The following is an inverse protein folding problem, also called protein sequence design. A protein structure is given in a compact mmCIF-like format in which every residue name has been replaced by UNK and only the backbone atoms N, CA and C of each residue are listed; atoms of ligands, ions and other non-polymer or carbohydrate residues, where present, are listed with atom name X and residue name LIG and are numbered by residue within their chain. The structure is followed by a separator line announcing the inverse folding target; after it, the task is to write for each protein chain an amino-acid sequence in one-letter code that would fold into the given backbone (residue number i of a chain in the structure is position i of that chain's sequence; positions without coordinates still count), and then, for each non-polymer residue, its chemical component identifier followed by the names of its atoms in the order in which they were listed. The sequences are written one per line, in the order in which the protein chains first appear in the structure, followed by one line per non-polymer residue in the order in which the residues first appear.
data_IF_045046966726
#
_entry.id   IF_045046966726
#
_cell.length_a   1.000
_cell.length_b   1.000
_cell.length_c   1.000
_cell.angle_alpha   90.00
_cell.angle_beta   90.00
_cell.angle_gamma   90.00
#
_symmetry.space_group_name_H-M   'P 1'
#
loop_
_entity.id
_entity.type
_entity.pdbx_description
1 polymer ?
#
# COMPACT_ATOMS: atom_id res chain seq x y z
N UNK A 1 -20.20 -19.00 -21.65
CA UNK A 1 -20.33 -17.08 -21.11
C UNK A 1 -20.82 -17.31 -19.91
N UNK A 2 -19.93 -17.69 -18.63
CA UNK A 2 -20.61 -17.33 -17.04
C UNK A 2 -20.95 -16.63 -16.71
N UNK A 3 -21.96 -15.99 -16.35
CA UNK A 3 -22.57 -14.78 -15.44
C UNK A 3 -21.73 -14.36 -14.62
N UNK A 4 -20.87 -12.89 -14.88
CA UNK A 4 -19.90 -12.37 -13.50
C UNK A 4 -20.74 -12.45 -12.41
N UNK A 5 -19.99 -13.55 -11.68
CA UNK A 5 -20.82 -13.18 -10.34
C UNK A 5 -20.82 -12.09 -9.43
N UNK A 6 -22.31 -11.65 -9.02
CA UNK A 6 -22.58 -11.10 -8.26
C UNK A 6 -21.93 -10.26 -7.25
N UNK A 7 -21.19 -9.39 -6.94
CA UNK A 7 -20.37 -8.85 -6.03
C UNK A 7 -21.66 -8.67 -4.47
N UNK A 8 -21.03 -9.09 -3.28
CA UNK A 8 -21.60 -9.19 -2.12
C UNK A 8 -22.41 -7.74 -2.05
N UNK A 9 -23.52 -7.65 -1.78
CA UNK A 9 -24.20 -6.67 -1.82
C UNK A 9 -24.26 -5.89 -0.11
N UNK A 10 -23.45 -6.45 0.65
CA UNK A 10 -23.40 -6.02 2.61
C UNK A 10 -22.50 -5.23 2.30
N UNK A 11 -23.24 -3.74 3.34
CA UNK A 11 -22.32 -2.46 3.05
C UNK A 11 -20.73 -2.76 3.69
N UNK A 12 -19.72 -2.51 2.99
CA UNK A 12 -18.18 -2.43 2.96
C UNK A 12 -17.91 -1.78 4.70
N UNK A 13 -17.28 -2.54 5.92
CA UNK A 13 -16.71 -1.62 6.64
C UNK A 13 -15.32 -0.91 6.02
N UNK A 14 -14.83 -1.48 5.39
CA UNK A 14 -13.56 -0.67 4.32
C UNK A 14 -14.15 0.13 3.16
N UNK A 15 -12.64 0.53 2.70
CA UNK A 15 -12.58 1.08 1.54
C UNK A 15 -11.39 0.31 0.70
N UNK A 16 -12.21 -1.02 0.27
CA UNK A 16 -11.25 -1.90 -0.61
C UNK A 16 -11.29 -1.32 -1.92
N UNK A 17 -9.76 -2.00 -1.93
CA UNK A 17 -9.18 -1.42 -3.40
C UNK A 17 -7.80 -3.06 -3.82
N UNK A 18 -7.10 -2.60 -5.07
CA UNK A 18 -6.75 -3.42 -5.96
C UNK A 18 -5.43 -3.25 -6.27
N UNK A 19 -4.03 -3.57 -6.38
CA UNK A 19 -2.94 -3.38 -6.99
C UNK A 19 -3.33 -4.04 -8.80
N UNK A 20 -3.52 -2.99 -9.82
CA UNK A 20 -4.13 -3.56 -11.39
C UNK A 20 -2.94 -3.52 -11.71
N UNK A 21 -1.53 -3.68 -11.50
CA UNK A 21 -0.03 -4.63 -11.82
C UNK A 21 0.08 -5.92 -11.89
N UNK A 22 -0.79 -6.29 -10.48
CA UNK A 22 -0.81 -7.70 -10.25
C UNK A 22 -1.84 -8.50 -10.63
N UNK A 23 -3.10 -8.17 -10.75
CA UNK A 23 -3.60 -8.41 -11.59
C UNK A 23 -4.09 -8.91 -13.18
N UNK A 24 -4.66 -9.74 -13.76
CA UNK A 24 -5.04 -9.88 -15.09
C UNK A 24 -3.81 -9.51 -16.23
N UNK A 25 -2.68 -10.58 -15.86
CA UNK A 25 -1.35 -10.10 -16.40
C UNK A 25 -0.98 -9.79 -18.41
N UNK A 26 -2.33 -10.77 -19.31
CA UNK A 26 -2.80 -10.72 -20.04
C UNK A 26 -3.31 -9.57 -20.55
N UNK A 27 -4.07 -8.46 -19.57
CA UNK A 27 -4.74 -7.47 -20.12
C UNK A 27 -4.38 -6.30 -20.28
N UNK A 28 -4.23 -5.37 -20.98
CA UNK A 28 -3.72 -3.64 -20.79
C UNK A 28 -3.95 -2.99 -19.46
N UNK A 29 -3.72 -2.41 -19.30
CA UNK A 29 -3.39 -1.73 -17.68
C UNK A 29 -4.93 -0.61 -17.15
N UNK A 30 -5.03 -0.22 -17.92
CA UNK A 30 -6.38 0.51 -18.70
C UNK A 30 -8.21 -0.15 -18.24
N UNK A 31 -7.75 -1.54 -18.88
CA UNK A 31 -8.58 -2.71 -18.63
C UNK A 31 -8.74 -3.16 -17.68
N UNK A 32 -7.60 -3.53 -17.25
CA UNK A 32 -7.27 -3.73 -15.45
C UNK A 32 -8.54 -2.60 -14.13
N UNK A 33 -7.84 -1.57 -14.59
CA UNK A 33 -8.25 -0.48 -13.66
C UNK A 33 -10.11 -0.41 -13.89
N UNK A 34 -10.67 -0.49 -15.06
CA UNK A 34 -11.72 -0.63 -15.40
C UNK A 34 -12.81 -1.29 -15.11
N UNK A 35 -11.90 -2.91 -14.68
CA UNK A 35 -12.71 -4.10 -14.38
C UNK A 35 -12.64 -3.75 -12.80
N UNK A 36 -11.62 -3.29 -12.03
CA UNK A 36 -11.85 -3.30 -10.67
C UNK A 36 -12.96 -2.48 -10.49
N UNK A 37 -12.79 -1.26 -11.09
CA UNK A 37 -13.70 -0.01 -11.20
C UNK A 37 -15.33 -0.88 -11.33
N UNK A 38 -15.18 -1.55 -12.18
CA UNK A 38 -16.66 -2.42 -12.24
C UNK A 38 -17.17 -3.38 -11.23
N UNK A 39 -16.55 -3.90 -10.32
CA UNK A 39 -16.26 -4.65 -9.15
C UNK A 39 -16.73 -3.89 -7.96
N UNK A 40 -16.87 -2.35 -8.35
CA UNK A 40 -16.94 -1.42 -7.00
C UNK A 40 -15.91 -1.50 -6.17
N UNK A 41 -14.58 -1.65 -6.53
CA UNK A 41 -12.97 -1.38 -6.11
C UNK A 41 -12.20 0.12 -6.52
N UNK A 42 -11.39 0.04 -5.50
CA UNK A 42 -10.59 1.15 -5.89
C UNK A 42 -9.26 0.52 -6.62
N UNK A 43 -8.71 1.49 -7.23
CA UNK A 43 -7.25 1.09 -8.21
C UNK A 43 -5.90 1.50 -7.16
N UNK A 44 -4.94 0.51 -7.24
CA UNK A 44 -3.49 1.18 -6.52
C UNK A 44 -2.40 0.48 -7.91
N UNK A 45 -2.08 1.15 -8.37
CA UNK A 45 -0.70 1.24 -9.14
C UNK A 45 0.18 1.60 -8.55
N UNK A 46 1.49 0.92 -8.99
CA UNK A 46 3.16 0.88 -8.95
C UNK A 46 3.77 1.56 -9.56
N UNK A 47 3.69 0.92 -11.11
CA UNK A 47 4.80 1.67 -12.06
C UNK A 47 4.18 2.65 -12.99
N UNK A 48 3.15 3.16 -12.71
CA UNK A 48 2.70 4.25 -13.29
C UNK A 48 3.33 5.26 -14.79
N UNK A 49 4.45 5.17 -14.10
CA UNK A 49 5.75 5.86 -15.23
C UNK A 49 5.83 4.95 -16.59
N UNK A 50 5.71 3.80 -16.82
CA UNK A 50 5.58 3.02 -17.73
C UNK A 50 4.10 2.92 -18.26
N UNK A 51 2.93 3.35 -17.86
CA UNK A 51 1.85 3.47 -18.29
C UNK A 51 1.23 4.86 -19.21
N UNK A 52 0.38 4.86 -19.83
CA UNK A 52 -0.23 5.76 -20.49
C UNK A 52 -1.04 6.13 -19.95
N UNK A 53 -0.59 7.80 -19.49
CA UNK A 53 -1.13 8.12 -18.08
C UNK A 53 -2.38 9.06 -18.63
N UNK A 54 -2.73 8.96 -20.15
CA UNK A 54 -4.18 9.51 -20.32
C UNK A 54 -5.40 8.52 -20.49
N UNK A 55 -5.04 7.29 -20.69
CA UNK A 55 -5.61 6.12 -21.21
C UNK A 55 -6.08 5.51 -19.55
N UNK A 56 -4.93 5.90 -18.44
CA UNK A 56 -5.57 5.77 -17.23
C UNK A 56 -6.28 7.18 -16.85
N UNK A 57 -6.68 7.90 -17.36
CA UNK A 57 -7.07 8.99 -16.46
C UNK A 57 -8.97 9.11 -17.04
N UNK A 58 -8.92 8.57 -18.81
CA UNK A 58 -9.92 8.40 -19.65
C UNK A 58 -10.61 6.79 -18.68
N UNK A 59 -10.07 6.04 -18.32
CA UNK A 59 -11.25 5.02 -17.53
C UNK A 59 -12.12 5.51 -16.38
N UNK A 60 -11.38 6.98 -15.87
CA UNK A 60 -12.70 7.68 -14.25
C UNK A 60 -12.37 6.73 -13.17
N UNK A 61 -11.10 5.41 -13.22
CA UNK A 61 -11.21 4.75 -12.36
C UNK A 61 -11.24 5.96 -10.71
N UNK A 62 -11.36 4.93 -9.64
CA UNK A 62 -11.02 5.62 -8.19
C UNK A 62 -9.50 5.32 -7.66
N UNK A 63 -8.31 5.95 -8.15
CA UNK A 63 -7.16 5.59 -7.74
C UNK A 63 -7.01 6.15 -6.45
N UNK A 64 -6.99 5.03 -5.55
CA UNK A 64 -6.28 5.25 -4.20
C UNK A 64 -4.84 5.53 -4.13
N UNK A 65 -3.99 5.29 -4.48
CA UNK A 65 -2.70 4.82 -4.12
C UNK A 65 -1.63 4.56 -4.81
N UNK A 66 -0.51 5.17 -5.40
CA UNK A 66 0.78 4.87 -6.26
C UNK A 66 1.81 5.37 -5.58
N UNK A 67 2.70 4.67 -6.40
CA UNK A 67 4.38 5.13 -6.03
C UNK A 67 4.54 6.57 -6.04
N UNK A 68 4.87 6.76 -5.14
CA UNK A 68 5.16 8.54 -4.62
C UNK A 68 6.37 9.10 -4.80
N UNK A 69 7.23 8.19 -5.68
CA UNK A 69 8.50 8.68 -6.28
C UNK A 69 8.85 7.78 -7.06
N UNK A 70 10.07 8.02 -8.05
CA UNK A 70 10.91 7.05 -8.77
C UNK A 70 12.56 6.99 -8.70
N UNK A 71 13.01 7.96 -7.77
CA UNK A 71 14.21 8.18 -7.17
C UNK A 71 14.51 8.73 -5.82
N UNK A 72 15.53 7.75 -5.65
CA UNK A 72 16.48 8.76 -4.67
C UNK A 72 16.17 7.83 -3.08
N UNK A 73 16.13 8.57 -2.06
CA UNK A 73 16.35 7.09 -0.78
C UNK A 73 15.99 8.24 0.54
N UNK A 74 16.09 7.81 1.72
CA UNK A 74 15.74 8.59 2.77
C UNK A 74 17.08 8.62 3.48
N UNK A 75 18.21 7.84 3.42
CA UNK A 75 18.92 7.55 4.49
C UNK A 75 20.26 8.26 4.27
N UNK A 76 20.81 8.99 3.41
CA UNK A 76 21.65 10.39 3.00
C UNK A 76 20.90 11.76 1.82
N UNK A 77 22.09 12.81 2.12
CA UNK A 77 21.50 14.21 1.82
C UNK A 77 20.97 14.18 -0.05
N UNK A 78 22.04 13.69 -0.38
CA UNK A 78 22.01 13.29 -2.22
C UNK A 78 20.56 12.46 -2.41
N UNK A 79 20.15 11.58 -1.57
CA UNK A 79 19.18 10.68 -1.95
C UNK A 79 18.00 11.36 -1.90
N UNK A 80 18.07 12.19 -0.53
CA UNK A 80 17.05 13.28 -0.54
C UNK A 80 16.56 14.06 -1.24
N UNK A 81 17.43 15.00 -2.19
CA UNK A 81 17.09 15.77 -3.05
C UNK A 81 16.74 15.33 -4.36
N UNK A 82 17.31 13.92 -4.83
CA UNK A 82 16.40 13.19 -5.41
C UNK A 82 15.07 12.77 -5.42
N UNK A 83 15.14 11.83 -4.13
CA UNK A 83 13.67 11.39 -3.50
C UNK A 83 12.09 13.04 -3.85
N UNK A 84 12.56 13.86 -3.20
CA UNK A 84 12.25 15.65 -3.17
C UNK A 84 11.45 15.85 -4.18
N UNK A 85 12.60 15.69 -5.54
CA UNK A 85 12.42 15.53 -6.96
C UNK A 85 11.84 14.92 -7.66
N UNK A 86 12.06 13.76 -7.63
CA UNK A 86 10.55 12.66 -8.22
C UNK A 86 9.48 12.30 -7.03
N UNK A 87 9.31 13.24 -6.16
CA UNK A 87 7.96 12.81 -5.46
C UNK A 87 6.84 14.18 -6.08
N UNK A 88 7.40 15.27 -6.58
CA UNK A 88 6.93 16.16 -6.93
C UNK A 88 6.47 16.39 -8.62
N UNK A 89 7.48 15.33 -9.42
CA UNK A 89 6.67 14.67 -10.50
C UNK A 89 5.43 13.43 -10.11
N UNK A 90 5.82 12.86 -9.07
CA UNK A 90 4.41 11.93 -8.59
C UNK A 90 3.73 12.45 -7.98
N UNK A 91 3.38 13.77 -7.83
CA UNK A 91 2.05 14.45 -7.03
C UNK A 91 1.52 14.98 -8.18
N UNK A 92 2.40 15.73 -9.43
CA UNK A 92 1.65 16.02 -10.97
C UNK A 92 0.65 14.49 -11.54
N UNK A 93 1.04 13.54 -11.04
CA UNK A 93 0.53 12.51 -11.94
C UNK A 93 -0.39 11.94 -10.75
N UNK A 94 -0.14 12.18 -9.78
CA UNK A 94 -1.65 11.58 -8.47
C UNK A 94 -2.76 12.55 -8.88
N UNK A 95 -1.98 13.82 -9.45
CA UNK A 95 -3.52 15.25 -9.41
C UNK A 95 -4.04 15.02 -10.58
N UNK A 96 -3.30 14.45 -11.77
CA UNK A 96 -4.20 14.19 -12.81
C UNK A 96 -4.63 12.73 -12.95
N UNK A 97 -4.53 11.78 -12.14
CA UNK A 97 -5.71 10.47 -11.68
C UNK A 97 -6.67 10.85 -11.23
N UNK A 98 -6.46 12.11 -9.73
CA UNK A 98 -7.17 12.32 -8.74
C UNK A 98 -6.63 11.36 -7.99
N UNK A 99 -5.35 10.86 -7.53
CA UNK A 99 -4.64 9.92 -6.44
C UNK A 99 -4.34 11.10 -5.57
N UNK A 100 -4.59 11.13 -4.22
CA UNK A 100 -4.04 11.93 -3.04
C UNK A 100 -3.40 11.18 -2.05
N UNK A 101 -2.57 9.80 -2.00
CA UNK A 101 -1.77 9.09 -1.19
C UNK A 101 -1.13 8.73 -2.43
N UNK A 102 0.35 9.26 -2.09
CA UNK A 102 1.47 8.80 -2.46
C UNK A 102 2.68 7.79 -1.75
N UNK A 103 3.16 6.65 -1.87
CA UNK A 103 3.50 5.84 -1.38
C UNK A 103 4.92 5.66 -1.41
N UNK A 104 5.68 6.16 -0.43
CA UNK A 104 7.34 5.79 -0.17
C UNK A 104 7.63 4.51 0.25
N UNK A 105 9.17 4.48 0.32
CA UNK A 105 10.30 3.01 0.72
C UNK A 105 11.34 3.94 1.36
N UNK A 106 11.83 3.20 2.32
CA UNK A 106 13.61 3.47 2.57
C UNK A 106 14.55 4.40 1.34
N UNK A 107 14.12 3.46 0.60
CA UNK A 107 15.17 3.47 -0.96
C UNK A 107 14.22 2.66 -1.95
N UNK A 108 14.55 3.70 -3.59
CA UNK A 108 14.11 3.12 -4.42
C UNK A 108 13.93 1.48 -4.49
N UNK A 109 13.30 1.33 -5.33
CA UNK A 109 13.05 -0.91 -5.55
C UNK A 109 13.27 -1.18 -6.82
N UNK A 110 14.47 -1.89 -7.65
CA UNK A 110 14.70 -2.03 -9.05
C UNK A 110 13.98 -3.01 -9.29
N UNK A 111 14.39 -3.63 -10.25
CA UNK A 111 14.16 -5.31 -10.93
C UNK A 111 13.65 -6.39 -9.43
N UNK A 112 12.95 -6.94 -9.30
CA UNK A 112 12.03 -7.73 -8.72
C UNK A 112 12.16 -7.28 -6.88
N UNK A 113 11.51 -6.07 -6.68
CA UNK A 113 11.51 -5.30 -5.39
C UNK A 113 12.98 -4.74 -4.44
N UNK A 114 14.44 -5.69 -5.78
CA UNK A 114 15.86 -5.52 -5.11
C UNK A 114 15.95 -3.99 -4.41
N UNK A 115 16.37 -3.37 -3.21
CA UNK A 115 16.99 -2.49 -2.98
C UNK A 115 17.86 -1.58 -3.63
N UNK A 116 18.04 -0.35 -4.15
CA UNK A 116 18.92 0.00 -5.28
C UNK A 116 20.00 0.46 -4.31
N UNK A 117 20.06 0.98 -2.94
CA UNK A 117 21.11 1.57 -1.85
C UNK A 117 20.53 0.46 -0.72
N UNK A 118 21.36 -0.54 -0.42
CA UNK A 118 21.68 -1.32 1.08
C UNK A 118 22.43 -0.82 1.76
N UNK A 119 22.11 -1.74 3.17
CA UNK A 119 22.50 -0.69 4.42
C UNK A 119 22.83 -2.51 5.47
N UNK A 120 23.40 -3.13 5.87
CA UNK A 120 23.20 -3.98 6.40
C UNK A 120 23.36 -3.38 8.15
N UNK A 121 23.57 -2.06 7.91
CA UNK A 121 22.79 -1.54 9.71
C UNK A 121 22.79 -0.09 9.25
N UNK A 122 21.64 0.26 9.93
CA UNK A 122 21.34 2.02 9.80
C UNK A 122 21.66 2.75 11.29
N UNK A 123 22.39 3.64 10.91
CA UNK A 123 22.73 4.70 11.66
C UNK A 123 21.94 5.44 12.26
N UNK A 124 22.36 5.80 13.36
CA UNK A 124 21.81 6.93 14.36
C UNK A 124 21.73 8.26 13.41
N UNK A 125 22.74 8.33 12.82
CA UNK A 125 23.10 9.61 11.54
C UNK A 125 21.64 9.35 10.16
N UNK A 126 21.47 8.10 9.81
CA UNK A 126 20.93 8.20 9.13
C UNK A 126 19.61 7.95 9.51
N UNK A 127 18.45 7.52 10.51
CA UNK A 127 17.40 8.02 11.16
C UNK A 127 17.35 9.46 11.37
N UNK A 128 18.08 10.14 11.44
CA UNK A 128 18.37 11.89 11.83
C UNK A 128 18.23 12.52 10.62
N UNK A 129 18.32 11.78 9.34
CA UNK A 129 18.28 12.06 7.92
C UNK A 129 17.03 11.76 7.58
N UNK A 130 16.71 10.98 7.74
CA UNK A 130 15.74 10.18 7.31
C UNK A 130 14.08 11.04 7.37
N UNK A 131 14.25 11.60 9.17
CA UNK A 131 13.55 12.00 9.82
C UNK A 131 13.19 13.63 9.13
N UNK A 132 14.33 14.06 8.69
CA UNK A 132 14.66 15.29 8.19
C UNK A 132 13.53 15.13 6.83
N UNK A 133 14.16 14.45 6.27
CA UNK A 133 13.42 14.23 4.65
C UNK A 133 12.15 14.23 4.30
N UNK A 134 11.55 13.12 5.68
CA UNK A 134 10.22 12.88 5.63
C UNK A 134 9.34 14.25 6.04
N UNK A 135 10.43 15.04 7.22
CA UNK A 135 9.50 16.68 6.71
C UNK A 135 9.51 17.51 6.23
N UNK A 136 10.24 17.33 5.14
CA UNK A 136 10.43 18.12 3.85
C UNK A 136 9.39 17.17 2.50
N UNK A 137 9.58 16.07 2.78
CA UNK A 137 7.77 15.69 2.14
C UNK A 137 6.47 16.38 2.79
N UNK A 138 6.57 15.96 4.13
CA UNK A 138 5.23 16.33 4.60
C UNK A 138 4.81 18.19 4.27
N UNK A 139 6.09 18.67 4.12
CA UNK A 139 6.12 20.27 3.90
C UNK A 139 5.73 20.14 2.35
N UNK A 140 6.35 19.79 1.22
CA UNK A 140 5.64 19.71 -0.10
C UNK A 140 4.48 19.10 -0.14
N UNK A 141 4.09 17.95 0.82
CA UNK A 141 2.41 17.18 0.48
C UNK A 141 1.37 18.24 1.23
N UNK A 142 1.85 19.23 1.95
CA UNK A 142 0.61 20.53 2.67
C UNK A 142 0.30 21.52 1.76
N UNK A 143 1.63 21.67 0.51
CA UNK A 143 1.51 22.55 -0.18
C UNK A 143 0.38 22.63 -0.93
N UNK A 144 0.67 20.88 -1.38
CA UNK A 144 0.09 20.70 -3.14
C UNK A 144 -1.32 19.65 -2.70
N UNK A 145 -1.69 19.41 -1.31
CA UNK A 145 -2.32 18.94 -0.60
C UNK A 145 -3.04 17.30 -0.71
N UNK A 146 -1.76 17.01 -0.64
CA UNK A 146 -1.55 15.49 -1.17
C UNK A 146 -1.26 14.67 0.57
N UNK A 147 -1.13 13.52 0.54
CA UNK A 147 -0.38 12.19 1.81
C UNK A 147 0.44 11.78 1.28
N UNK A 148 1.79 11.46 1.83
CA UNK A 148 2.48 10.54 1.61
C UNK A 148 2.40 9.77 2.80
N UNK A 149 2.40 8.37 2.14
CA UNK A 149 2.28 6.90 2.70
C UNK A 149 3.73 6.27 3.02
N UNK A 150 4.28 5.89 4.27
CA UNK A 150 5.76 5.05 3.91
C UNK A 150 5.45 3.44 5.11
N UNK A 151 5.71 2.68 3.73
CA UNK A 151 5.28 1.50 3.73
C UNK A 151 6.46 0.50 4.72
N UNK A 152 6.03 -0.46 4.92
CA UNK A 152 6.84 -1.64 5.97
C UNK A 152 6.98 -2.15 4.82
N UNK A 153 8.22 -3.10 4.69
CA UNK A 153 8.79 -4.43 3.88
C UNK A 153 9.43 -5.07 4.55
N UNK A 154 9.82 -6.37 4.15
CA UNK A 154 10.64 -7.39 4.83
C UNK A 154 12.16 -7.64 4.65
N UNK A 155 12.88 -7.96 4.90
CA UNK A 155 14.45 -8.18 4.69
C UNK A 155 14.83 -9.59 3.76
N UNK A 156 13.82 -10.32 3.57
CA UNK A 156 13.89 -11.70 3.15
C UNK A 156 13.58 -10.99 1.56
N UNK A 157 12.80 -10.68 1.01
CA UNK A 157 12.44 -10.20 0.00
C UNK A 157 13.02 -8.40 -0.53
N UNK A 158 13.42 -8.09 0.45
CA UNK A 158 14.48 -6.96 0.45
C UNK A 158 15.21 -6.53 0.71
N UNK A 159 16.36 -7.29 0.61
CA UNK A 159 17.29 -7.46 1.46
C UNK A 159 18.58 -6.12 1.55
N UNK A 160 18.66 -5.76 2.93
CA UNK A 160 19.63 -4.51 3.08
C UNK A 160 18.51 -3.00 2.85
N UNK A 161 17.44 -3.27 2.54
CA UNK A 161 16.47 -2.15 2.45
C UNK A 161 16.59 -1.34 3.91
N UNK A 162 16.94 0.03 4.15
CA UNK A 162 16.78 0.63 5.27
C UNK A 162 15.08 1.04 5.94
N UNK A 163 14.93 1.24 7.02
CA UNK A 163 13.99 1.33 7.82
C UNK A 163 12.78 0.47 7.19
N UNK A 164 13.03 -0.62 7.14
CA UNK A 164 11.68 -1.76 6.37
C UNK A 164 11.04 -2.53 7.52
N UNK A 165 11.67 -2.08 8.93
CA UNK A 165 10.19 -3.24 9.61
C UNK A 165 9.26 -2.24 10.05
N UNK A 166 8.02 -2.98 9.87
CA UNK A 166 6.88 -2.34 10.68
C UNK A 166 7.48 -1.52 11.97
N UNK A 167 8.62 -1.42 13.01
CA UNK A 167 8.66 -0.93 13.91
C UNK A 167 9.69 0.24 13.54
N UNK A 168 9.99 0.26 12.67
CA UNK A 168 11.13 1.49 12.01
C UNK A 168 10.03 2.39 11.16
N UNK A 169 8.90 2.01 10.66
CA UNK A 169 8.34 2.68 10.16
C UNK A 169 7.29 3.49 10.75
N UNK A 170 6.98 2.73 11.62
CA UNK A 170 6.18 3.42 13.10
C UNK A 170 6.65 4.39 13.86
N UNK A 171 8.07 4.08 13.79
CA UNK A 171 8.99 5.05 14.66
C UNK A 171 9.02 6.65 13.99
N UNK A 172 9.74 6.45 12.57
CA UNK A 172 9.86 7.42 11.68
C UNK A 172 8.41 8.30 11.69
N UNK A 173 7.27 7.55 11.17
CA UNK A 173 5.68 8.40 11.34
C UNK A 173 5.40 8.90 12.44
N UNK A 174 5.37 8.24 13.63
CA UNK A 174 5.11 8.88 14.77
C UNK A 174 6.08 9.47 15.20
N UNK A 175 7.12 9.45 15.45
CA UNK A 175 7.73 10.90 15.55
C UNK A 175 7.75 12.20 14.64
N UNK A 176 7.46 11.83 14.14
CA UNK A 176 6.82 13.33 13.14
C UNK A 176 5.48 13.45 13.25
N UNK A 177 4.88 13.23 13.20
CA UNK A 177 3.20 13.43 13.72
C UNK A 177 2.73 14.25 13.19
N UNK A 178 2.42 14.54 11.39
CA UNK A 178 1.96 15.31 10.77
C UNK A 178 1.02 14.49 9.94
N UNK A 179 -0.22 14.84 9.80
CA UNK A 179 -0.79 14.46 9.02
C UNK A 179 -1.00 13.95 7.54
N UNK A 180 0.23 15.09 6.72
CA UNK A 180 0.76 14.45 5.84
C UNK A 180 1.60 13.39 5.23
N UNK A 181 1.83 12.50 6.31
CA UNK A 181 2.77 11.27 6.28
C UNK A 181 1.55 10.20 7.52
N UNK A 182 1.32 9.23 6.62
CA UNK A 182 1.01 8.14 7.24
C UNK A 182 1.88 6.98 7.07
N UNK A 183 1.61 5.71 7.93
CA UNK A 183 1.81 4.23 7.86
C UNK A 183 0.96 3.68 6.44
N UNK A 184 1.91 2.92 5.42
CA UNK A 184 1.38 2.09 4.38
C UNK A 184 1.72 1.13 5.54
N UNK A 185 0.92 -0.09 6.26
CA UNK A 185 0.57 -1.07 6.78
C UNK A 185 0.85 -2.21 5.94
N UNK A 186 1.55 -2.66 5.53
CA UNK A 186 1.60 -3.91 4.43
C UNK A 186 1.86 -5.28 5.38
N UNK A 187 0.72 -5.71 5.22
CA UNK A 187 0.37 -7.10 6.11
C UNK A 187 1.02 -8.45 5.41
N UNK A 188 1.89 -8.32 4.62
CA UNK A 188 2.59 -9.59 3.97
C UNK A 188 3.72 -9.23 4.36
N UNK A 189 4.25 -8.14 4.33
CA UNK A 189 5.63 -8.03 5.36
C UNK A 189 5.43 -7.85 6.51
N UNK A 190 5.03 -7.38 7.21
CA UNK A 190 4.88 -7.85 8.55
C UNK A 190 4.64 -9.07 8.94
N UNK A 191 3.79 -9.89 8.30
CA UNK A 191 4.31 -11.34 8.67
C UNK A 191 5.19 -12.31 8.12
N UNK A 192 6.04 -11.69 7.35
CA UNK A 192 7.57 -12.01 6.89
C UNK A 192 8.75 -12.15 7.90
N UNK A 193 8.35 -10.68 8.36
CA UNK A 193 9.50 -9.50 8.88
C UNK A 193 9.20 -9.88 11.17
N UNK A 194 8.14 -9.79 10.99
CA UNK A 194 7.90 -9.73 12.61
C UNK A 194 6.38 -10.93 12.95
N UNK A 195 5.54 -11.03 12.36
CA UNK A 195 4.84 -11.47 12.81
C UNK A 195 3.46 -10.21 13.69
N UNK A 196 2.62 -11.54 14.71
CA UNK A 196 1.54 -10.73 15.42
C UNK A 196 0.66 -9.16 14.90
N UNK A 197 0.02 -9.22 13.01
CA UNK A 197 -0.31 -8.73 12.35
C UNK A 197 -1.81 -7.92 13.42
N UNK A 198 -1.99 -8.56 13.56
CA UNK A 198 -3.76 -7.63 15.19
C UNK A 198 -2.80 -6.51 15.93
N UNK A 199 -1.36 -7.36 16.76
CA UNK A 199 -1.18 -6.40 17.44
C UNK A 199 -0.26 -4.86 16.59
N UNK A 200 0.00 -5.26 15.15
CA UNK A 200 0.83 -4.39 15.15
C UNK A 200 -0.33 -3.12 14.32
N UNK A 201 -1.38 -3.62 13.54
CA UNK A 201 -2.61 -3.09 13.46
C UNK A 201 -3.43 -2.42 14.57
N UNK A 202 -3.33 -2.70 15.72
CA UNK A 202 -3.34 -1.75 16.75
C UNK A 202 -2.62 -0.84 16.98
N UNK A 203 -0.66 -1.02 17.22
CA UNK A 203 -0.32 0.21 17.72
C UNK A 203 0.00 1.18 16.38
N UNK A 204 0.23 1.21 14.95
CA UNK A 204 -0.30 1.65 14.10
C UNK A 204 -1.62 2.43 13.52
N UNK A 205 -2.69 2.11 14.80
CA UNK A 205 -3.75 2.41 14.75
C UNK A 205 -3.97 4.38 14.30
N UNK A 206 -3.70 4.99 15.02
CA UNK A 206 -3.62 6.36 15.04
C UNK A 206 -2.64 7.05 13.77
N UNK A 207 -1.82 6.20 12.93
CA UNK A 207 -1.22 6.45 11.99
C UNK A 207 -1.48 6.29 10.44
N UNK A 208 -1.98 5.21 10.55
CA UNK A 208 -2.71 4.41 9.49
C UNK A 208 -3.20 5.32 8.09
N UNK A 209 -2.79 5.26 7.15
CA UNK A 209 -2.96 5.74 5.76
C UNK A 209 -3.77 4.90 4.82
N UNK A 210 -3.40 3.58 4.68
CA UNK A 210 -3.55 2.69 4.44
C UNK A 210 -3.11 1.01 4.77
N UNK A 211 -3.77 -0.06 4.33
CA UNK A 211 -3.50 -1.49 4.95
C UNK A 211 -3.42 -2.07 3.80
N UNK A 212 -1.84 -2.12 3.45
CA UNK A 212 -1.99 -3.23 2.39
C UNK A 212 -1.94 -4.78 2.44
N UNK A 213 -2.23 -6.20 1.45
CA UNK A 213 -2.69 -7.01 2.34
C UNK A 213 -2.08 -8.03 1.02
N UNK A 214 -1.73 -9.13 1.16
CA UNK A 214 -1.51 -10.68 0.33
C UNK A 214 -1.28 -11.71 0.99
N UNK A 215 -1.68 -12.48 0.89
CA UNK A 215 -1.33 -13.80 1.28
C UNK A 215 0.56 -14.48 1.98
N UNK A 216 0.98 -15.23 2.47
CA UNK A 216 2.36 -15.63 2.67
C UNK A 216 2.31 -17.32 2.94
N UNK A 217 2.82 -18.09 2.53
CA UNK A 217 4.24 -17.90 1.46
C UNK A 217 2.99 -17.72 -0.39
N UNK A 218 3.90 -16.80 -0.94
CA UNK A 218 3.89 -16.74 -2.43
C UNK A 218 3.24 -15.46 -3.12
N UNK A 219 2.43 -14.55 -2.03
CA UNK A 219 2.46 -13.02 -2.41
C UNK A 219 1.07 -13.21 -3.20
N UNK A 220 0.06 -14.05 -2.35
CA UNK A 220 -1.30 -14.41 -3.49
C UNK A 220 -2.13 -13.62 -2.72
N UNK A 221 -3.39 -13.62 -3.34
CA UNK A 221 -4.97 -13.54 -2.68
C UNK A 221 -4.98 -14.08 -1.19
N UNK A 222 -5.80 -13.73 -0.35
CA UNK A 222 -6.17 -14.05 0.83
C UNK A 222 -7.49 -15.12 0.75
N UNK A 223 -6.09 -16.64 1.62
CA UNK A 223 -6.59 -17.55 1.82
C UNK A 223 -5.78 -18.60 1.09
N UNK A 224 -4.72 -18.34 0.37
CA UNK A 224 -4.13 -19.00 -0.40
C UNK A 224 -2.58 -19.44 0.34
N UNK A 225 -2.49 -19.10 1.88
CA UNK A 225 -1.73 -18.95 2.69
C UNK A 225 -1.96 -19.08 4.16
N UNK A 226 -1.62 -18.26 5.25
CA UNK A 226 -1.18 -18.97 6.39
C UNK A 226 -2.01 -17.50 6.92
N UNK A 227 -2.05 -16.36 6.46
CA UNK A 227 -2.59 -15.20 7.29
C UNK A 227 -3.92 -15.31 7.28
N UNK A 228 -4.76 -15.02 8.75
CA UNK A 228 -5.74 -15.70 9.32
C UNK A 228 -6.36 -14.01 8.75
N UNK A 229 -6.68 -13.47 7.62
CA UNK A 229 -7.50 -12.31 7.16
C UNK A 229 -8.88 -11.93 7.94
N UNK A 230 -9.86 -13.06 7.93
CA UNK A 230 -11.22 -12.61 8.38
C UNK A 230 -11.10 -12.57 10.14
N UNK A 231 -9.80 -13.16 10.80
CA UNK A 231 -9.78 -12.45 12.02
C UNK A 231 -9.39 -10.77 12.05
N UNK A 232 -8.29 -10.95 11.12
CA UNK A 232 -7.63 -9.51 10.77
C UNK A 232 -8.77 -8.30 10.67
N UNK A 233 -9.71 -8.53 9.48
CA UNK A 233 -11.17 -8.02 9.50
C UNK A 233 -11.82 -7.41 10.47
N UNK A 234 -11.95 -8.58 10.95
CA UNK A 234 -12.47 -8.26 12.43
C UNK A 234 -12.17 -7.77 13.85
N UNK A 235 -11.01 -7.45 13.53
CA UNK A 235 -9.85 -7.26 14.73
C UNK A 235 -10.23 -5.27 14.09
N UNK A 236 -10.10 -4.93 12.61
CA UNK A 236 -9.98 -3.49 12.39
C UNK A 236 -11.56 -2.98 13.07
N UNK A 237 -12.58 -3.90 12.33
CA UNK A 237 -13.85 -3.45 12.76
C UNK A 237 -14.04 -2.88 14.52
N UNK A 238 -13.39 -3.52 14.86
CA UNK A 238 -13.22 -3.69 16.75
C UNK A 238 -12.50 -2.39 16.77
N UNK A 239 -11.47 -2.05 16.32
CA UNK A 239 -10.91 -0.80 16.13
C UNK A 239 -11.44 0.76 15.83
N UNK A 240 -12.54 0.26 15.41
CA UNK A 240 -13.02 1.34 14.59
C UNK A 240 -12.07 1.97 13.20
N UNK A 241 -11.42 0.84 12.71
CA UNK A 241 -10.76 1.10 11.29
C UNK A 241 -11.95 1.19 10.16
N UNK A 242 -12.12 2.37 9.43
CA UNK A 242 -12.73 2.28 8.58
C UNK A 242 -11.97 2.82 7.13
N UNK A 243 -10.69 2.95 7.21
CA UNK A 243 -10.02 3.23 6.44
C UNK A 243 -9.67 2.06 4.88
N UNK A 244 -8.91 2.35 4.10
CA UNK A 244 -8.49 1.93 2.97
C UNK A 244 -7.71 0.24 3.24
N UNK A 245 -8.24 -0.68 2.29
CA UNK A 245 -7.44 -2.04 2.57
C UNK A 245 -7.42 -2.49 1.02
N UNK A 246 -6.17 -2.20 0.81
CA UNK A 246 -5.73 -2.61 -0.75
C UNK A 246 -5.03 -3.86 -0.93
N UNK A 247 -6.05 -4.90 -1.47
CA UNK A 247 -5.05 -6.33 -2.28
C UNK A 247 -3.67 -5.40 -2.86
N UNK A 248 -2.69 -6.11 -2.47
CA UNK A 248 -1.25 -5.83 -3.18
C UNK A 248 -0.74 -7.52 -3.78
N UNK A 249 -1.32 -8.40 -4.21
CA UNK A 249 -1.49 -9.74 -4.48
C UNK A 249 -1.35 -10.34 -5.53
N UNK A 250 -0.44 -11.29 -6.15
CA UNK A 250 -0.69 -11.75 -7.69
C UNK A 250 -2.60 -12.53 -7.26
N UNK A 251 -2.57 -12.57 -8.52
CA UNK A 251 -3.62 -14.23 -8.69
C UNK A 251 -2.74 -15.46 -8.54
N UNK A 252 -3.10 -16.79 -7.71
CA UNK A 252 -2.81 -18.07 -7.83
C UNK A 252 -3.08 -18.33 -8.52
N UNK A 253 -4.00 -17.73 -9.46
CA UNK A 253 -5.04 -18.65 -10.56
C UNK A 253 -5.84 -17.50 -11.75
N UNK A 254 -7.08 -17.67 -11.25
CA UNK A 254 -8.02 -16.80 -11.86
C UNK A 254 -8.30 -15.37 -11.69
N UNK A 255 -7.88 -14.27 -12.01
CA UNK A 255 -7.89 -13.03 -11.21
C UNK A 255 -9.38 -12.68 -11.01
N UNK A 256 -10.17 -12.95 -11.49
CA UNK A 256 -11.87 -12.30 -10.54
C UNK A 256 -11.74 -13.13 -9.15
N UNK A 257 -11.49 -14.52 -9.42
CA UNK A 257 -11.52 -15.70 -8.50
C UNK A 257 -10.65 -14.93 -6.52
N UNK A 258 -9.56 -14.41 -7.46
CA UNK A 258 -8.80 -13.95 -6.29
C UNK A 258 -9.14 -12.75 -6.00
N UNK A 259 -9.63 -11.35 -6.73
CA UNK A 259 -10.62 -10.52 -6.07
C UNK A 259 -11.98 -10.83 -5.32
N UNK A 260 -12.38 -11.89 -5.81
CA UNK A 260 -13.71 -12.28 -4.82
C UNK A 260 -13.23 -13.08 -3.67
N UNK A 261 -12.05 -13.38 -3.39
CA UNK A 261 -11.82 -14.10 -2.47
C UNK A 261 -10.89 -12.75 -1.12
N UNK A 262 -10.46 -11.84 -1.72
CA UNK A 262 -9.95 -10.84 -1.17
C UNK A 262 -11.59 -10.06 -0.54
N UNK A 263 -12.35 -9.79 -1.52
CA UNK A 263 -13.64 -9.06 -1.05
C UNK A 263 -14.08 -9.95 0.19
N UNK A 264 -13.97 -11.05 0.01
CA UNK A 264 -14.75 -11.99 0.97
C UNK A 264 -14.45 -12.15 2.37
N UNK A 265 -12.91 -11.51 2.65
CA UNK A 265 -11.82 -11.70 3.32
C UNK A 265 -11.74 -10.49 4.46
N UNK A 266 -12.50 -9.41 3.90
CA UNK A 266 -12.50 -8.11 4.28
C UNK A 266 -14.23 -7.62 4.49
N UNK A 267 -15.02 -8.61 4.29
CA UNK A 267 -16.46 -8.42 4.40
C UNK A 267 -17.00 -9.27 5.30
N UNK A 268 -16.67 -8.77 6.36
CA UNK A 268 -16.46 -9.98 7.92
C UNK A 268 -18.35 -9.90 8.22
N UNK A 269 -18.58 -11.14 8.66
CA UNK A 269 -20.30 -11.64 9.39
C UNK A 269 -20.69 -9.96 10.29
N UNK A 270 -22.01 -9.79 10.21
CA UNK A 270 -22.44 -8.68 11.08
C UNK A 270 -22.19 -9.56 12.33
N UNK A 271 -21.62 -8.78 13.73
CA UNK A 271 -21.41 -9.46 14.75
C UNK A 271 -22.38 -9.55 15.37
N UNK A 272 -22.68 -10.91 15.94
CA UNK A 272 -23.81 -11.22 16.40
C UNK A 272 -24.03 -11.09 17.82
N UNK A 273 -24.87 -10.05 17.70
CA UNK A 273 -25.18 -9.20 18.95
C UNK A 273 -25.59 -10.75 20.43
N UNK A 274 -24.77 -10.55 21.34
CA UNK A 274 -24.57 -11.58 22.10
C UNK A 274 -25.72 -10.53 23.01
N UNK A 275 -26.93 -10.48 22.97
CA UNK A 275 -27.91 -10.51 23.77
C UNK A 275 -27.71 -10.79 25.53
#
# INVERSE_FOLDING_TARGET
MTAPRSVDPRPRPFQLAACAEMLWPDRPIEWRAARLTEMGLGVGLWNWDSHDLDKLAGVGARYTIMNGYLRGRLADAEGAAMLLASAGEAIEVGKRLGVARLNLHGTGLGDHGIPLSRHEVVSGAMWLQARDTLNRICDLAEREGVVFTLENLNQRDHPGCPFASTGDVLALVSSIDRPQLRVNLDLYHTQIGEGDLIRWCERCLPWIGEIQVADNPGRFEPGTGEIGFAAIATALVRMGYDGPVGMEAFAQGDSDAAVAAFVSAFTPAPAVSVA
#
